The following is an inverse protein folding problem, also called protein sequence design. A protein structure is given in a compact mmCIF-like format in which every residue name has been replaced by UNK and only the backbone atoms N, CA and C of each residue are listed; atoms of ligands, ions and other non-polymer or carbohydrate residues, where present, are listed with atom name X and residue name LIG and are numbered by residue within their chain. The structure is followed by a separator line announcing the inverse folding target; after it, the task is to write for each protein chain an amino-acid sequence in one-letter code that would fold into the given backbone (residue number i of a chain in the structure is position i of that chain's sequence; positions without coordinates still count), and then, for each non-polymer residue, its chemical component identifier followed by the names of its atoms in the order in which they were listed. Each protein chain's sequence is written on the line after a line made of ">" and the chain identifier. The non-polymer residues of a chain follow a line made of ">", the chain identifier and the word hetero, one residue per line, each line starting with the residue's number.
data_IF_119399013044
#
_entry.id   IF_119399013044
#
_cell.length_a   1.000
_cell.length_b   1.000
_cell.length_c   1.000
_cell.angle_alpha   90.00
_cell.angle_beta   90.00
_cell.angle_gamma   90.00
#
_symmetry.space_group_name_H-M   'P 1'
#
loop_
_entity.id
_entity.type
_entity.pdbx_description
1 polymer ?
#
# COMPACT_ATOMS: atom_id res chain seq x y z
N UNK A 1 4.10 18.35 7.31
CA UNK A 1 3.35 18.11 7.59
C UNK A 1 2.35 16.73 7.44
N UNK A 2 1.83 16.22 8.80
CA UNK A 2 0.63 14.85 8.12
C UNK A 2 -0.50 15.58 7.93
N UNK A 3 -1.44 15.42 7.59
CA UNK A 3 -2.84 16.07 7.16
C UNK A 3 -3.64 15.62 9.08
N UNK A 4 -4.22 16.14 9.70
CA UNK A 4 -4.97 15.79 10.69
C UNK A 4 -6.37 15.17 10.69
N UNK A 5 -6.80 14.85 8.83
CA UNK A 5 -8.06 14.47 8.83
C UNK A 5 -7.51 12.94 8.63
N UNK A 6 -8.22 12.54 9.77
CA UNK A 6 -8.37 10.70 9.64
C UNK A 6 -8.94 10.36 8.27
N UNK A 7 -7.83 9.26 7.94
CA UNK A 7 -8.22 8.51 6.79
C UNK A 7 -9.95 7.80 6.43
N UNK A 8 -10.25 7.50 5.53
CA UNK A 8 -11.95 7.05 5.34
C UNK A 8 -11.05 5.80 5.22
N UNK A 9 -11.77 4.75 6.32
CA UNK A 9 -11.25 3.24 6.07
C UNK A 9 -11.49 2.76 7.84
N UNK A 10 -10.88 1.37 7.72
CA UNK A 10 -10.78 0.48 8.95
C UNK A 10 -9.38 1.32 9.43
N UNK A 11 -9.66 1.35 10.90
CA UNK A 11 -8.58 1.89 11.54
C UNK A 11 -7.06 1.26 11.69
N UNK A 12 -7.06 -0.06 10.58
CA UNK A 12 -5.91 -0.78 10.50
C UNK A 12 -5.19 0.23 9.37
N UNK A 13 -5.57 1.63 8.50
CA UNK A 13 -5.44 1.59 7.18
C UNK A 13 -4.24 2.58 7.64
N UNK A 14 -4.40 3.30 8.06
CA UNK A 14 -3.56 4.55 8.94
C UNK A 14 -2.22 3.72 8.97
N UNK A 15 -2.06 2.85 10.10
CA UNK A 15 -0.85 1.93 10.30
C UNK A 15 0.26 1.01 9.21
N UNK A 16 -1.20 0.60 7.94
CA UNK A 16 -1.09 -0.21 6.96
C UNK A 16 0.05 0.56 5.79
N UNK A 17 -0.85 1.86 5.59
CA UNK A 17 0.37 3.10 5.10
C UNK A 17 1.79 3.62 5.31
N UNK A 18 1.58 3.63 6.73
CA UNK A 18 2.62 4.15 7.67
C UNK A 18 3.82 3.10 7.80
N UNK A 19 3.61 2.33 7.38
CA UNK A 19 4.40 1.08 7.87
C UNK A 19 6.05 1.06 6.94
N UNK A 20 7.13 0.76 7.50
CA UNK A 20 8.32 0.46 7.11
C UNK A 20 8.76 -0.77 6.69
N UNK A 21 8.45 -1.29 5.06
CA UNK A 21 8.21 -2.64 4.68
C UNK A 21 9.26 -2.29 4.05
N UNK A 22 10.03 -3.75 4.01
CA UNK A 22 11.00 -4.33 3.50
C UNK A 22 12.53 -3.57 4.35
N UNK A 23 12.29 -3.77 5.92
CA UNK A 23 13.37 -3.76 6.74
C UNK A 23 13.95 -5.02 7.28
N UNK A 24 14.67 -5.37 7.82
CA UNK A 24 14.82 -6.58 8.72
C UNK A 24 14.44 -7.14 9.35
N UNK A 25 14.07 -7.92 9.84
CA UNK A 25 13.30 -9.12 11.13
C UNK A 25 14.29 -8.51 12.02
N UNK A 26 14.44 -7.74 13.17
CA UNK A 26 15.73 -8.05 14.10
C UNK A 26 15.34 -9.51 15.19
N UNK A 27 14.27 -10.09 14.90
CA UNK A 27 14.12 -11.38 15.90
C UNK A 27 14.07 -12.46 15.14
N UNK A 28 14.09 -12.82 13.72
CA UNK A 28 13.87 -13.92 12.90
C UNK A 28 15.26 -13.69 11.60
N UNK A 29 16.57 -14.22 12.11
CA UNK A 29 17.80 -13.99 11.34
C UNK A 29 18.26 -15.44 10.71
N UNK A 30 17.48 -15.25 8.84
CA UNK A 30 17.49 -15.77 8.03
C UNK A 30 16.92 -15.85 6.57
N UNK A 31 17.06 -16.06 6.03
CA UNK A 31 16.39 -16.20 4.53
C UNK A 31 15.04 -16.43 4.90
N UNK A 32 14.60 -14.70 3.87
CA UNK A 32 13.15 -14.05 4.13
C UNK A 32 12.35 -13.29 5.25
N UNK A 33 13.25 -12.88 5.78
CA UNK A 33 13.10 -12.05 7.07
C UNK A 33 12.94 -10.70 6.83
N UNK A 34 12.83 -10.10 5.62
CA UNK A 34 12.17 -9.16 5.31
C UNK A 34 10.82 -8.73 5.27
N UNK A 35 10.04 -7.96 6.37
CA UNK A 35 9.30 -7.22 6.63
C UNK A 35 8.27 -6.78 5.83
N UNK A 36 7.46 -7.63 5.10
CA UNK A 36 6.80 -6.83 4.00
C UNK A 36 5.04 -7.68 3.95
N UNK A 37 4.52 -8.48 5.55
CA UNK A 37 3.13 -8.75 5.63
C UNK A 37 2.79 -7.58 6.97
N UNK A 38 1.57 -7.50 6.51
CA UNK A 38 0.95 -7.12 7.70
C UNK A 38 -0.42 -7.08 8.04
N UNK A 39 -1.25 -7.62 9.28
CA UNK A 39 -1.81 -8.26 9.87
C UNK A 39 -3.31 -6.99 10.02
N UNK A 40 -4.96 -7.26 9.69
CA UNK A 40 -5.54 -6.53 9.35
C UNK A 40 -6.46 -6.71 10.65
N UNK A 41 -6.31 -7.73 11.42
CA UNK A 41 -6.95 -8.03 12.47
C UNK A 41 -6.54 -7.71 14.04
N UNK A 42 -5.16 -7.06 13.80
CA UNK A 42 -4.59 -7.08 14.93
C UNK A 42 -4.27 -5.80 15.15
N UNK A 43 -4.54 -4.80 15.94
CA UNK A 43 -4.13 -3.85 16.13
C UNK A 43 -2.04 -3.48 16.63
N UNK A 44 -1.67 -2.62 15.66
CA UNK A 44 -0.10 -2.62 15.82
C UNK A 44 0.80 -3.70 14.77
N UNK A 45 0.35 -4.50 14.43
CA UNK A 45 0.79 -5.83 13.68
C UNK A 45 1.06 -5.63 12.28
N UNK A 46 2.26 -4.60 12.72
CA UNK A 46 3.01 -4.73 10.94
C UNK A 46 3.90 -3.52 10.91
N UNK A 47 4.84 -3.31 9.93
CA UNK A 47 5.30 -4.71 9.37
C UNK A 47 5.67 -5.79 9.97
N UNK A 48 5.49 -6.97 9.46
CA UNK A 48 6.02 -8.65 9.80
C UNK A 48 6.44 -9.09 9.12
N UNK A 49 7.69 -9.96 9.60
CA UNK A 49 8.16 -11.14 8.18
C UNK A 49 7.56 -12.04 8.12
N UNK A 50 7.76 -12.72 7.58
CA UNK A 50 6.86 -14.30 6.92
C UNK A 50 6.76 -15.26 8.10
N UNK A 51 7.77 -15.56 9.20
CA UNK A 51 7.99 -16.06 10.22
C UNK A 51 7.18 -15.44 11.72
N UNK A 52 7.41 -14.13 11.67
CA UNK A 52 6.57 -13.64 12.46
C UNK A 52 5.21 -13.45 12.34
N UNK A 53 4.32 -13.63 11.53
CA UNK A 53 3.24 -13.77 11.10
C UNK A 53 2.71 -15.44 10.96
N UNK A 54 3.48 -16.13 10.82
CA UNK A 54 3.38 -17.43 11.09
C UNK A 54 3.51 -17.82 13.04
N UNK A 55 4.12 -17.47 13.72
CA UNK A 55 4.28 -17.66 14.64
C UNK A 55 2.79 -17.28 15.52
N UNK A 56 2.23 -16.06 15.03
CA UNK A 56 1.69 -15.66 16.18
C UNK A 56 0.16 -14.67 15.46
N UNK A 57 -0.06 -15.11 13.87
CA UNK A 57 -1.41 -14.80 12.93
C UNK A 57 -1.65 -16.21 12.50
N UNK A 58 -1.83 -17.05 12.84
CA UNK A 58 -1.99 -18.24 12.11
C UNK A 58 -3.99 -17.83 12.26
N UNK A 59 -4.28 -18.16 10.71
CA UNK A 59 -5.84 -18.11 10.66
C UNK A 59 -6.02 -16.38 10.64
N UNK A 60 -5.52 -15.49 10.77
CA UNK A 60 -5.75 -13.90 10.23
C UNK A 60 -5.60 -13.65 9.36
N UNK A 61 -6.16 -12.31 8.55
CA UNK A 61 -6.15 -12.10 6.89
C UNK A 61 -5.04 -11.34 7.16
N UNK A 62 -4.23 -11.13 6.19
CA UNK A 62 -3.10 -10.31 5.97
C UNK A 62 -2.89 -9.69 4.80
N UNK A 63 -1.71 -9.20 4.65
CA UNK A 63 -1.40 -8.34 3.32
C UNK A 63 -0.42 -8.51 3.01
N UNK A 64 0.10 -9.07 2.08
CA UNK A 64 1.24 -8.93 1.85
C UNK A 64 2.09 -7.44 0.65
N UNK A 65 2.48 -6.98 1.21
CA UNK A 65 3.29 -5.62 0.26
C UNK A 65 4.73 -6.27 -0.54
N UNK A 66 4.92 -5.42 -1.52
CA UNK A 66 5.67 -5.80 -2.72
C UNK A 66 6.71 -4.55 -3.53
N UNK A 67 7.23 -3.95 -3.59
CA UNK A 67 8.21 -3.48 -4.47
C UNK A 67 8.06 -3.63 -5.88
N UNK A 68 7.30 -2.15 -6.65
CA UNK A 68 7.48 -2.15 -7.64
C UNK A 68 8.29 -0.44 -7.92
N UNK A 69 9.16 -0.78 -8.75
CA UNK A 69 9.79 0.71 -9.22
C UNK A 69 10.02 1.29 -8.11
N UNK A 70 10.55 0.48 -6.95
CA UNK A 70 11.22 1.40 -6.04
C UNK A 70 10.02 1.84 -4.70
N UNK A 71 8.34 1.48 -5.08
CA UNK A 71 7.31 2.18 -4.49
C UNK A 71 7.21 0.93 -3.90
N UNK A 72 6.08 1.10 -2.82
CA UNK A 72 5.23 -0.06 -1.99
C UNK A 72 3.97 -0.28 -2.35
N UNK A 73 3.41 -1.27 -3.31
CA UNK A 73 2.36 -1.67 -3.96
C UNK A 73 1.75 -2.53 -3.34
N UNK A 74 0.80 -3.17 -3.84
CA UNK A 74 -0.23 -4.57 -3.14
C UNK A 74 -0.90 -4.72 -4.26
N UNK A 75 -1.18 -5.98 -4.68
CA UNK A 75 -2.24 -6.18 -5.41
C UNK A 75 -3.49 -5.96 -5.11
N UNK A 76 -4.01 -5.86 -6.23
CA UNK A 76 -5.44 -5.40 -6.28
C UNK A 76 -6.37 -6.24 -6.12
N UNK A 77 -5.72 -7.89 -5.83
CA UNK A 77 -6.77 -9.19 -5.65
C UNK A 77 -6.71 -9.38 -4.01
N UNK A 78 -5.61 -8.78 -3.77
CA UNK A 78 -5.22 -9.01 -2.02
C UNK A 78 -6.35 -7.86 -1.27
N UNK A 79 -5.98 -6.75 -1.54
CA UNK A 79 -6.75 -5.66 -1.09
C UNK A 79 -7.74 -4.83 -1.05
N UNK A 80 -8.47 -5.35 -2.18
CA UNK A 80 -10.17 -5.36 -2.71
C UNK A 80 -10.89 -6.55 -1.92
N UNK A 81 -10.29 -6.81 -1.01
CA UNK A 81 -10.85 -8.21 0.12
C UNK A 81 -11.41 -7.33 1.55
N UNK A 82 -10.49 -6.40 1.36
CA UNK A 82 -10.61 -5.51 2.58
C UNK A 82 -11.09 -3.82 2.33
N UNK A 83 -10.63 -3.36 1.38
CA UNK A 83 -10.81 -1.85 1.17
C UNK A 83 -11.58 -1.89 -0.73
N UNK A 84 -12.02 -0.68 -0.82
CA UNK A 84 -12.74 -0.49 -1.93
C UNK A 84 -11.35 0.25 -2.82
N UNK A 85 -11.14 -0.30 -4.11
CA UNK A 85 -10.16 0.01 -4.71
C UNK A 85 -10.69 0.85 -6.18
N UNK A 86 -12.04 1.10 -6.26
CA UNK A 86 -12.71 1.83 -7.28
C UNK A 86 -11.62 3.47 -7.44
N UNK A 87 -11.95 3.73 -8.82
CA UNK A 87 -11.03 5.07 -8.31
C UNK A 87 -9.34 5.48 -8.63
N UNK A 88 -8.99 4.68 -8.21
CA UNK A 88 -7.41 4.17 -8.23
C UNK A 88 -6.63 3.67 -9.02
N UNK A 89 -5.85 4.41 -9.57
CA UNK A 89 -5.31 3.99 -11.11
C UNK A 89 -4.17 2.78 -10.45
N UNK A 90 -4.85 1.60 -11.35
CA UNK A 90 -4.03 0.72 -11.05
C UNK A 90 -2.97 0.12 -12.20
N UNK A 91 -1.69 -0.77 -12.26
CA UNK A 91 -0.91 -1.17 -12.72
C UNK A 91 -0.59 -2.49 -13.10
N UNK A 92 -0.58 -2.49 -14.61
CA UNK A 92 -0.26 -4.15 -14.96
C UNK A 92 1.12 -4.60 -14.94
N UNK A 93 1.63 -5.04 -13.88
CA UNK A 93 3.09 -5.57 -13.76
C UNK A 93 3.21 -7.44 -13.50
N UNK A 94 3.96 -7.45 -14.58
CA UNK A 94 4.19 -8.96 -14.60
C UNK A 94 2.25 -10.04 -14.84
N UNK A 95 1.94 -9.33 -15.37
CA UNK A 95 0.35 -9.65 -15.37
C UNK A 95 -0.14 -9.69 -14.57
N UNK A 96 0.27 -9.41 -13.29
CA UNK A 96 -0.81 -8.72 -11.93
C UNK A 96 -1.15 -7.43 -11.84
N UNK A 97 -2.51 -6.94 -11.31
CA UNK A 97 -2.57 -5.32 -11.60
C UNK A 97 -2.09 -5.58 -9.92
N UNK A 98 -1.62 -3.90 -9.76
CA UNK A 98 -1.32 -3.64 -8.17
C UNK A 98 -2.08 -2.07 -8.34
N UNK A 99 -1.84 -1.67 -7.14
CA UNK A 99 -2.00 -0.39 -6.45
C UNK A 99 -0.43 -0.22 -5.59
N UNK A 100 -0.33 1.23 -5.73
CA UNK A 100 0.62 2.39 -5.07
C UNK A 100 0.13 2.44 -3.33
N UNK A 101 0.90 2.04 -2.45
CA UNK A 101 0.25 2.72 -1.16
C UNK A 101 0.12 3.94 -0.99
N UNK A 102 1.43 4.85 -1.31
CA UNK A 102 1.73 5.90 -1.15
C UNK A 102 2.24 6.57 -2.73
N UNK A 103 1.73 7.96 -3.13
CA UNK A 103 1.81 8.97 -4.06
C UNK A 103 3.01 8.34 -4.38
N UNK A 104 3.46 8.64 -6.03
CA UNK A 104 4.72 8.44 -6.44
C UNK A 104 5.53 10.00 -6.18
N UNK A 105 6.61 10.71 -6.10
CA UNK A 105 7.28 11.49 -6.02
C UNK A 105 7.21 11.93 -8.15
N UNK A 106 6.58 12.93 -7.97
CA UNK A 106 6.66 13.68 -9.40
C UNK A 106 7.44 14.86 -9.87
N UNK A 107 8.83 14.22 -10.86
CA UNK A 107 9.99 15.75 -10.56
C UNK A 107 9.37 16.82 -11.08
N UNK A 108 7.95 16.52 -12.31
CA UNK A 108 7.74 18.18 -13.32
C UNK A 108 6.55 18.38 -13.09
N UNK A 109 5.64 18.97 -12.55
CA UNK A 109 4.12 19.60 -12.88
C UNK A 109 3.52 18.63 -13.73
N UNK A 110 2.79 17.87 -13.81
CA UNK A 110 1.77 17.44 -15.41
C UNK A 110 1.51 19.16 -16.25
N UNK A 111 2.09 19.36 -17.12
CA UNK A 111 1.76 20.31 -18.18
C UNK A 111 0.30 19.34 -19.19
N UNK A 112 -0.42 19.41 -19.17
CA UNK A 112 -1.79 19.03 -20.50
C UNK A 112 -1.83 17.55 -20.10
N UNK A 113 -1.78 16.97 -18.40
CA UNK A 113 -2.86 15.73 -18.37
C UNK A 113 -3.88 15.52 -18.38
N UNK A 114 -4.63 14.71 -19.13
CA UNK A 114 -6.58 15.11 -19.09
C UNK A 114 -6.83 14.72 -18.11
N UNK A 115 -6.54 14.16 -17.28
CA UNK A 115 -6.92 13.65 -15.82
C UNK A 115 -5.63 13.79 -14.97
N UNK A 116 -5.93 14.13 -13.54
CA UNK A 116 -5.01 14.29 -12.33
C UNK A 116 -5.97 13.80 -11.09
N UNK A 117 -4.76 13.33 -9.77
CA UNK A 117 -5.09 13.16 -8.77
C UNK A 117 -5.90 14.12 -8.01
N UNK A 118 -7.35 13.87 -7.49
CA UNK A 118 -7.99 14.63 -6.89
C UNK A 118 -6.95 15.47 -5.42
N UNK A 119 -6.26 14.66 -4.97
CA UNK A 119 -5.42 14.39 -3.81
C UNK A 119 -3.70 15.41 -4.22
N UNK A 120 -3.64 15.11 -4.72
CA UNK A 120 -1.74 15.20 -5.41
C UNK A 120 -1.21 15.93 -6.62
N UNK A 121 -2.86 16.15 -7.22
CA UNK A 121 -2.45 17.05 -8.79
C UNK A 121 -1.30 15.89 -9.15
N UNK A 122 -1.02 14.77 -8.89
CA UNK A 122 -0.59 14.05 -10.44
C UNK A 122 -1.07 13.72 -11.38
N UNK A 123 -0.38 13.34 -12.23
CA UNK A 123 -1.21 12.98 -13.87
C UNK A 123 -1.85 11.48 -13.42
N UNK A 124 -3.11 11.26 -14.03
CA UNK A 124 -3.57 10.01 -14.25
C UNK A 124 -3.69 9.36 -15.53
N UNK A 125 -3.56 7.99 -15.98
CA UNK A 125 -3.30 7.45 -16.99
C UNK A 125 -5.06 7.09 -17.84
N UNK A 126 -5.09 6.96 -16.48
CA UNK A 126 -6.90 6.18 -16.68
C UNK A 126 -7.80 7.39 -16.30
N UNK A 127 -9.10 7.11 -16.88
CA UNK A 127 -10.34 8.43 -16.53
C UNK A 127 -10.72 7.61 -14.74
N UNK A 128 -9.79 8.09 -13.80
CA UNK A 128 -9.59 7.15 -12.71
C UNK A 128 -9.81 9.03 -11.36
N UNK A 129 -9.43 8.74 -10.61
CA UNK A 129 -9.94 9.65 -9.62
C UNK A 129 -8.26 10.32 -8.99
N UNK A 130 -7.62 8.97 -7.88
CA UNK A 130 -6.99 8.97 -7.34
C UNK A 130 -5.37 8.33 -7.85
N UNK A 131 -4.18 8.42 -7.53
CA UNK A 131 -2.94 7.91 -8.14
C UNK A 131 -2.33 6.74 -7.17
N UNK A 132 -3.04 6.71 -5.53
CA UNK A 132 -2.72 5.50 -4.31
C UNK A 132 -3.45 5.17 -3.50
N UNK A 133 -3.42 4.45 -2.49
CA UNK A 133 -3.99 4.23 -1.68
C UNK A 133 -4.39 5.35 -0.73
N UNK A 134 -3.12 5.71 -0.24
CA UNK A 134 -3.04 7.03 0.41
C UNK A 134 -3.48 8.47 0.03
N UNK A 135 -3.95 8.49 -1.73
CA UNK A 135 -4.47 9.34 -2.32
C UNK A 135 -6.64 9.48 -1.64
N UNK A 136 -6.73 8.50 -1.89
CA UNK A 136 -7.85 8.19 -1.86
C UNK A 136 -8.78 7.71 -0.88
N UNK A 137 -7.69 7.12 0.42
CA UNK A 137 -7.92 7.30 2.27
C UNK A 137 -7.32 8.71 2.77
#
# INVERSE_FOLDING_TARGET
>A
MRSKVPREGPAWVDEFLSGDYFTSCNFHTGGKNERNQFCTECSGSGPLCQFGLLTSHSGHRTLQVRKASHMDSIRVVDIQQCLEVSDIQTYSINSAKIVFLLSRPQPRPSKGALHACLCCNRALSDDVKFCSLACKL
#
